data_IF_158190660738
#
_entry.id   IF_158190660738
#
_cell.length_a   1.000
_cell.length_b   1.000
_cell.length_c   1.000
_cell.angle_alpha   90.00
_cell.angle_beta   90.00
_cell.angle_gamma   90.00
#
_symmetry.space_group_name_H-M   'P 1'
#
loop_
_entity.id
_entity.type
_entity.pdbx_description
1 polymer ?
#
# COMPACT_ATOMS: atom_id res chain seq x y z
N UNK A 1 -21.11 -32.22 53.20
CA UNK A 1 -21.09 -31.81 52.24
C UNK A 1 -19.95 -30.85 51.20
N UNK A 2 -19.22 -31.71 50.48
CA UNK A 2 -17.80 -31.38 50.44
C UNK A 2 -18.17 -30.47 48.64
N UNK A 3 -18.14 -28.96 48.50
CA UNK A 3 -18.28 -28.44 46.99
C UNK A 3 -16.87 -28.71 46.44
N UNK A 4 -16.84 -29.48 45.27
CA UNK A 4 -16.60 -29.58 44.63
C UNK A 4 -16.15 -28.21 43.25
N UNK A 5 -15.16 -27.27 43.70
CA UNK A 5 -14.94 -26.28 42.82
C UNK A 5 -14.01 -26.53 41.29
N UNK A 6 -14.68 -27.00 40.48
CA UNK A 6 -14.31 -27.51 39.10
C UNK A 6 -13.56 -25.87 38.45
N UNK A 7 -12.60 -25.86 38.57
CA UNK A 7 -11.76 -24.78 37.94
C UNK A 7 -11.63 -25.19 36.36
N UNK A 8 -12.47 -24.71 35.82
CA UNK A 8 -13.02 -24.74 34.04
C UNK A 8 -11.78 -23.90 33.77
N UNK A 9 -10.60 -23.72 33.09
CA UNK A 9 -9.75 -23.36 32.62
C UNK A 9 -10.23 -23.17 31.29
N UNK A 10 -10.95 -21.64 31.04
CA UNK A 10 -11.17 -21.23 29.51
C UNK A 10 -10.28 -21.71 28.66
N UNK A 11 -10.12 -22.49 27.12
CA UNK A 11 -8.80 -22.30 26.47
C UNK A 11 -8.59 -20.82 26.19
N UNK A 12 -6.95 -20.43 26.43
CA UNK A 12 -6.54 -19.03 25.70
C UNK A 12 -6.77 -19.24 24.52
N UNK A 13 -8.24 -18.28 24.25
CA UNK A 13 -8.16 -18.07 22.83
C UNK A 13 -6.98 -17.36 22.37
N UNK A 14 -5.63 -17.93 21.33
CA UNK A 14 -5.01 -17.52 20.70
C UNK A 14 -4.74 -16.09 21.11
N UNK A 15 -3.98 -14.63 21.36
CA UNK A 15 -4.30 -13.61 20.86
C UNK A 15 -4.36 -13.48 19.47
N UNK A 16 -5.71 -13.02 19.00
CA UNK A 16 -5.53 -11.91 17.47
C UNK A 16 -4.20 -11.69 17.52
N UNK A 17 -3.34 -12.55 16.40
CA UNK A 17 -2.37 -11.82 15.86
C UNK A 17 -2.77 -10.35 15.27
N UNK A 18 -2.20 -9.40 15.97
CA UNK A 18 -2.77 -7.87 15.50
C UNK A 18 -1.83 -8.06 13.87
N UNK A 19 -3.51 -8.48 12.88
CA UNK A 19 -2.72 -8.44 11.19
C UNK A 19 -3.25 -7.18 10.94
N UNK A 20 -2.10 -6.52 11.12
CA UNK A 20 -1.78 -4.96 10.23
C UNK A 20 -2.27 -5.50 8.92
N UNK A 21 -3.34 -5.19 7.77
CA UNK A 21 -3.82 -4.56 6.74
C UNK A 21 -3.21 -3.70 6.02
N UNK A 22 -1.92 -3.78 5.53
CA UNK A 22 -1.46 -2.63 4.86
C UNK A 22 -1.62 -2.79 3.03
N UNK A 23 -2.38 -1.36 3.11
CA UNK A 23 -2.91 -1.16 1.45
C UNK A 23 -1.88 -0.05 1.17
N UNK A 24 -1.40 -0.39 -0.29
CA UNK A 24 -0.88 0.92 -0.89
C UNK A 24 -1.50 1.26 -2.26
N UNK A 25 -2.37 2.26 -2.52
CA UNK A 25 -3.09 2.80 -4.24
C UNK A 25 -2.10 3.76 -4.81
N UNK A 26 -1.59 3.19 -5.52
CA UNK A 26 -0.69 4.14 -6.62
C UNK A 26 -1.68 4.10 -7.61
N UNK A 27 -2.05 5.72 -7.84
CA UNK A 27 -2.65 6.05 -9.20
C UNK A 27 -1.91 7.41 -10.32
N UNK A 28 -1.98 6.82 -11.58
CA UNK A 28 -1.22 8.47 -12.36
C UNK A 28 -1.80 7.81 -13.83
N UNK A 29 -2.04 9.20 -14.16
CA UNK A 29 -2.81 9.29 -15.96
C UNK A 29 -1.10 9.59 -16.65
N UNK A 30 -0.67 8.88 -16.94
CA UNK A 30 0.65 9.60 -17.66
C UNK A 30 0.70 9.72 -19.30
N UNK A 31 1.45 10.05 -20.10
CA UNK A 31 1.12 10.58 -21.34
C UNK A 31 0.31 9.53 -22.33
N UNK A 32 -0.05 10.02 -23.50
CA UNK A 32 -0.72 9.52 -24.39
C UNK A 32 -1.86 8.42 -23.69
N UNK A 33 -3.15 8.73 -23.13
CA UNK A 33 -3.84 8.18 -22.42
C UNK A 33 -4.05 6.75 -22.19
N UNK A 34 -2.28 6.79 -21.15
CA UNK A 34 -2.52 5.82 -20.12
C UNK A 34 -2.79 6.16 -18.80
N UNK A 35 -3.38 5.17 -18.32
CA UNK A 35 -3.62 4.93 -16.85
C UNK A 35 -3.37 4.20 -16.07
N UNK A 36 -2.33 4.27 -15.22
CA UNK A 36 -2.01 3.48 -14.16
C UNK A 36 -2.07 3.22 -12.79
N UNK A 37 -3.04 2.07 -11.85
CA UNK A 37 -3.38 1.70 -11.16
C UNK A 37 -2.85 0.40 -10.46
N UNK A 38 -1.80 0.59 -9.20
CA UNK A 38 -1.15 -0.26 -8.81
C UNK A 38 -1.77 -0.35 -7.36
N UNK A 39 -2.35 -1.46 -7.01
CA UNK A 39 -2.95 -1.77 -5.66
C UNK A 39 -1.87 -3.09 -4.99
N UNK A 40 -1.64 -2.65 -3.82
CA UNK A 40 -0.70 -3.86 -3.34
C UNK A 40 -1.51 -3.88 -1.49
N UNK A 41 -1.91 -5.28 -1.49
CA UNK A 41 -2.18 -5.67 -0.01
C UNK A 41 -1.66 -6.75 0.52
N UNK A 42 -1.29 -6.68 2.20
CA UNK A 42 -0.73 -7.29 2.64
C UNK A 42 -1.92 -7.78 4.10
N UNK A 43 -1.74 -8.79 3.99
CA UNK A 43 -2.48 -9.35 5.23
C UNK A 43 -2.05 -10.39 5.70
N UNK A 44 -1.71 -10.32 6.64
CA UNK A 44 -0.94 -11.47 7.46
C UNK A 44 0.27 -12.49 6.53
N UNK A 45 0.70 -11.90 5.43
CA UNK A 45 0.92 -12.64 4.59
C UNK A 45 0.62 -13.81 4.11
N UNK A 46 1.04 -13.81 2.37
CA UNK A 46 1.59 -13.26 1.36
C UNK A 46 1.07 -11.86 1.23
N UNK A 47 2.21 -10.86 0.05
CA UNK A 47 1.32 -9.98 -0.63
C UNK A 47 0.79 -9.87 -1.52
N UNK A 48 -0.10 -9.20 -2.42
CA UNK A 48 -0.56 -9.48 -3.21
C UNK A 48 -0.38 -7.96 -3.99
N UNK A 49 0.18 -7.72 -5.70
CA UNK A 49 0.12 -6.61 -5.99
C UNK A 49 -1.25 -6.81 -7.58
N UNK A 50 -1.85 -6.06 -7.39
CA UNK A 50 -2.78 -5.95 -8.74
C UNK A 50 -2.32 -4.82 -9.26
N UNK A 51 -1.75 -4.98 -10.85
CA UNK A 51 -1.57 -3.69 -11.48
C UNK A 51 -2.44 -3.54 -12.70
N UNK A 52 -3.22 -2.23 -13.11
CA UNK A 52 -4.03 -2.69 -13.67
C UNK A 52 -3.68 -0.90 -14.69
N UNK A 53 -3.61 -1.39 -15.95
CA UNK A 53 -2.81 -0.56 -16.66
C UNK A 53 -4.31 -0.46 -17.82
N UNK A 54 -4.83 1.16 -18.21
CA UNK A 54 -5.43 1.27 -19.15
C UNK A 54 -5.20 2.04 -19.86
N UNK A 55 -4.68 1.43 -21.54
CA UNK A 55 -4.13 2.10 -22.82
C UNK A 55 -4.96 2.67 -23.71
N UNK A 56 -5.08 3.45 -24.13
CA UNK A 56 -6.77 3.83 -24.87
C UNK A 56 -8.14 3.52 -24.73
N UNK A 57 -8.34 3.40 -23.87
CA UNK A 57 -10.03 2.49 -22.72
C UNK A 57 -9.36 1.11 -23.10
N UNK A 58 -8.25 0.44 -23.58
CA UNK A 58 -7.94 -0.71 -23.40
C UNK A 58 -7.31 -1.58 -21.72
N UNK A 59 -7.89 -2.04 -20.61
CA UNK A 59 -7.73 -2.46 -19.51
C UNK A 59 -7.04 -3.75 -19.49
N UNK A 60 -5.44 -3.75 -19.08
CA UNK A 60 -4.99 -4.66 -18.54
C UNK A 60 -4.90 -4.67 -17.37
N UNK A 61 -5.53 -6.13 -16.77
CA UNK A 61 -5.53 -6.05 -15.09
C UNK A 61 -4.48 -7.53 -15.04
N UNK A 62 -3.21 -7.34 -14.16
CA UNK A 62 -2.11 -8.52 -13.85
C UNK A 62 -2.28 -8.64 -12.05
N UNK A 63 -2.48 -9.82 -11.47
CA UNK A 63 -2.23 -9.86 -10.10
C UNK A 63 -1.39 -10.95 -10.01
N UNK A 64 -0.61 -10.48 -9.22
CA UNK A 64 0.68 -11.55 -8.81
C UNK A 64 1.08 -11.56 -6.87
N UNK A 65 1.62 -12.39 -6.70
CA UNK A 65 2.47 -12.39 -5.40
C UNK A 65 3.73 -11.80 -4.95
N UNK A 66 3.86 -11.04 -4.48
CA UNK A 66 5.58 -10.37 -4.07
C UNK A 66 5.83 -10.91 -2.95
N UNK A 67 7.17 -11.64 -2.74
CA UNK A 67 7.37 -12.09 -1.78
C UNK A 67 7.79 -11.03 -0.28
N UNK A 68 7.53 -11.29 0.87
CA UNK A 68 8.23 -10.57 1.92
C UNK A 68 9.55 -9.66 2.12
N UNK A 69 10.16 -10.20 1.20
CA UNK A 69 11.50 -9.23 1.06
C UNK A 69 11.09 -8.43 0.34
N UNK A 70 10.30 -8.35 -0.83
CA UNK A 70 10.21 -7.02 -2.22
C UNK A 70 9.52 -6.81 -1.11
N UNK A 71 8.75 -6.84 -0.77
CA UNK A 71 7.41 -6.07 0.23
C UNK A 71 8.34 -5.70 1.37
N UNK A 72 9.23 -5.45 2.05
CA UNK A 72 9.79 -4.95 3.24
C UNK A 72 11.25 -3.85 2.01
N UNK A 73 11.73 -4.20 1.33
CA UNK A 73 12.35 -3.50 0.00
C UNK A 73 11.27 -2.09 -0.56
N UNK A 74 10.03 -2.58 -0.78
CA UNK A 74 9.54 -1.83 -1.36
C UNK A 74 9.00 -0.85 0.19
N UNK A 75 8.88 -0.76 1.08
CA UNK A 75 7.92 -0.31 2.38
C UNK A 75 9.39 0.69 2.82
N UNK A 76 10.49 0.23 2.80
CA UNK A 76 12.00 0.72 3.32
C UNK A 76 12.06 1.83 1.96
N UNK A 77 12.16 1.54 0.91
CA UNK A 77 12.63 2.58 -0.07
C UNK A 77 11.37 3.60 0.14
N UNK A 78 9.48 3.51 0.18
CA UNK A 78 8.53 4.53 0.33
C UNK A 78 9.27 5.18 1.24
N UNK A 79 9.55 5.16 2.56
CA UNK A 79 9.37 5.69 3.65
C UNK A 79 11.05 6.54 3.35
N UNK A 80 12.14 6.13 2.69
CA UNK A 80 13.49 6.91 2.91
C UNK A 80 12.99 7.68 1.37
N UNK A 81 12.58 7.79 0.66
CA UNK A 81 12.65 8.76 -0.86
C UNK A 81 12.03 9.87 -0.63
N UNK A 82 12.88 11.16 -0.49
CA UNK A 82 13.19 12.04 0.46
C UNK A 82 11.64 13.35 -0.65
N UNK A 83 11.66 12.59 -1.51
CA UNK A 83 10.38 13.11 -2.29
C UNK A 83 9.24 12.46 -1.85
N UNK A 84 8.80 11.52 -1.37
CA UNK A 84 7.45 10.94 -0.54
C UNK A 84 7.39 11.74 0.31
N UNK A 85 8.44 11.81 1.51
CA UNK A 85 8.33 12.81 2.61
C UNK A 85 7.99 14.26 2.44
N UNK A 86 8.40 14.97 1.48
CA UNK A 86 7.94 16.32 1.24
C UNK A 86 6.66 16.25 0.65
N UNK A 87 6.20 15.69 -0.36
CA UNK A 87 5.11 15.42 -0.78
C UNK A 87 3.82 14.60 -0.15
N UNK A 88 3.90 14.60 1.33
CA UNK A 88 2.85 14.03 2.32
C UNK A 88 1.93 15.42 1.90
N UNK A 89 0.48 14.73 1.54
CA UNK A 89 -0.64 15.72 1.15
C UNK A 89 -1.23 16.39 3.26
N UNK A 90 -0.97 17.06 3.55
CA UNK A 90 -1.07 17.14 4.69
C UNK A 90 -2.46 18.05 5.01
N UNK A 91 -3.25 18.92 4.04
CA UNK A 91 -4.10 19.24 3.75
C UNK A 91 -5.04 19.25 2.37
N UNK A 92 -6.29 18.35 3.06
CA UNK A 92 -7.22 18.17 2.35
C UNK A 92 -7.63 19.05 0.80
N UNK A 93 -7.84 20.47 1.07
CA UNK A 93 -8.21 21.08 -0.06
C UNK A 93 -6.85 21.88 -1.16
N UNK A 94 -5.58 20.36 -0.73
CA UNK A 94 -4.69 20.64 -1.88
C UNK A 94 -5.64 19.83 -2.95
N UNK A 95 -6.09 20.19 -4.22
CA UNK A 95 -6.01 19.41 -5.32
C UNK A 95 -4.99 18.74 -5.82
N UNK A 96 -4.94 17.76 -5.95
CA UNK A 96 -3.89 16.87 -6.56
C UNK A 96 -4.36 15.70 -7.90
N UNK A 97 -3.85 16.32 -8.73
CA UNK A 97 -4.50 15.47 -10.49
C UNK A 97 -3.36 14.63 -10.38
N UNK A 98 -3.89 13.35 -10.85
CA UNK A 98 -3.42 12.32 -11.59
C UNK A 98 -2.34 12.54 -12.70
N UNK A 99 -3.00 13.66 -13.33
CA UNK A 99 -2.29 13.93 -14.91
C UNK A 99 -0.69 14.55 -14.81
N UNK A 100 -0.69 15.37 -13.50
CA UNK A 100 0.68 15.72 -13.19
C UNK A 100 1.26 15.41 -12.15
N UNK A 101 0.56 14.76 -11.08
CA UNK A 101 0.87 13.97 -10.07
C UNK A 101 1.14 12.18 -10.37
N UNK A 102 1.92 11.57 -9.42
CA UNK A 102 2.09 10.47 -8.87
C UNK A 102 1.26 10.80 -7.54
N UNK A 103 -0.01 10.07 -7.24
CA UNK A 103 -0.17 9.95 -6.15
C UNK A 103 -0.87 8.61 -5.50
N UNK A 104 -0.22 8.57 -4.22
CA UNK A 104 0.19 7.29 -3.01
C UNK A 104 -1.13 7.49 -2.05
N UNK A 105 -1.66 6.83 -1.83
CA UNK A 105 -2.33 6.44 -0.36
C UNK A 105 -1.77 5.32 -0.02
N UNK A 106 -1.29 5.51 1.27
CA UNK A 106 -1.08 4.32 2.37
C UNK A 106 -2.24 3.93 3.67
N UNK A 107 -2.80 3.15 3.99
CA UNK A 107 -3.65 2.84 4.94
C UNK A 107 -2.71 1.45 5.52
N UNK A 108 -2.91 1.35 6.54
CA UNK A 108 -2.51 0.42 8.19
C UNK A 108 -3.54 0.21 8.34
N UNK A 109 -4.26 -0.97 8.88
CA UNK A 109 -5.20 -1.02 8.97
C UNK A 109 -4.97 -2.29 10.45
N UNK A 110 -5.20 -1.76 11.63
CA UNK A 110 -5.35 -2.32 12.81
C UNK A 110 -6.37 -2.75 13.44
N UNK A 111 -6.24 -3.68 14.49
CA UNK A 111 -7.17 -3.56 15.66
C UNK A 111 -7.62 -2.59 16.14
N UNK A 112 -6.31 -1.58 16.72
CA UNK A 112 -6.88 -0.22 17.27
C UNK A 112 -7.16 1.01 16.20
N UNK A 113 -7.52 0.73 15.07
CA UNK A 113 -7.75 1.72 14.46
C UNK A 113 -7.02 1.70 12.77
N UNK A 114 -8.06 2.58 12.04
CA UNK A 114 -6.76 2.71 10.68
C UNK A 114 -6.35 3.77 10.61
N UNK A 115 -4.72 4.18 10.13
CA UNK A 115 -4.22 4.80 9.45
C UNK A 115 -3.96 5.34 8.33
N UNK A 116 -4.57 6.55 8.16
CA UNK A 116 -4.15 6.24 6.15
C UNK A 116 -3.44 7.40 6.06
N UNK A 117 -2.41 8.08 5.11
CA UNK A 117 -1.71 8.84 4.87
C UNK A 117 -1.89 9.06 3.05
N UNK A 118 -1.87 10.13 2.56
CA UNK A 118 -1.79 10.79 0.93
C UNK A 118 -0.55 11.52 0.68
N UNK A 119 -0.16 11.21 -0.27
CA UNK A 119 1.28 11.48 -0.88
C UNK A 119 1.13 11.83 -2.61
N UNK A 120 1.18 13.37 -3.25
CA UNK A 120 1.18 13.44 -4.50
C UNK A 120 2.65 13.85 -4.96
N UNK A 121 3.16 13.25 -5.77
CA UNK A 121 4.84 13.59 -5.82
C UNK A 121 4.47 14.35 -7.75
N UNK A 122 4.86 15.40 -8.13
CA UNK A 122 4.85 15.92 -9.20
C UNK A 122 5.70 15.04 -9.93
N UNK A 123 5.31 14.86 -11.22
CA UNK A 123 5.88 14.23 -11.87
C UNK A 123 6.95 14.64 -12.58
N UNK A 124 7.60 15.57 -13.07
CA UNK A 124 8.92 16.40 -13.11
C UNK A 124 9.76 16.38 -12.13
N UNK A 125 9.55 16.20 -10.84
CA UNK A 125 10.38 15.50 -9.58
C UNK A 125 10.13 14.51 -9.09
N UNK A 126 9.72 13.59 -9.76
CA UNK A 126 9.85 11.79 -9.83
C UNK A 126 11.63 11.79 -9.57
N UNK A 127 12.40 11.48 -9.31
CA UNK A 127 13.54 10.99 -8.55
C UNK A 127 13.52 9.59 -9.39
N UNK A 128 14.93 9.44 -9.47
CA UNK A 128 15.39 8.26 -10.81
C UNK A 128 15.34 6.84 -9.41
N UNK A 129 15.51 7.44 -8.12
CA UNK A 129 15.59 6.27 -7.07
C UNK A 129 13.54 5.92 -7.04
N UNK A 130 13.04 6.78 -7.11
CA UNK A 130 11.47 7.07 -7.08
C UNK A 130 11.08 5.88 -8.02
N UNK A 131 11.16 6.56 -9.36
CA UNK A 131 10.91 5.42 -10.62
C UNK A 131 11.40 4.28 -10.34
N UNK A 132 12.66 4.15 -9.65
CA UNK A 132 13.84 2.06 -9.95
C UNK A 132 12.89 1.74 -8.97
N UNK A 133 12.26 2.77 -7.79
CA UNK A 133 11.25 1.99 -6.36
C UNK A 133 9.81 1.56 -7.17
N UNK A 134 8.93 2.47 -7.86
CA UNK A 134 8.23 1.72 -8.91
C UNK A 134 8.39 0.90 -9.53
N UNK A 135 9.37 0.57 -10.14
CA UNK A 135 9.61 -0.36 -10.98
C UNK A 135 10.10 -1.94 -10.17
N UNK A 136 10.01 -1.68 -8.92
CA UNK A 136 9.64 -3.42 -8.27
C UNK A 136 8.06 -3.68 -7.94
N UNK A 137 7.45 -3.46 -8.36
CA UNK A 137 6.25 -3.44 -8.52
C UNK A 137 5.68 -3.14 -10.15
N UNK A 138 6.22 -3.14 -10.90
CA UNK A 138 6.07 -3.27 -12.23
C UNK A 138 6.50 -4.44 -13.60
N UNK A 139 7.49 -4.86 -12.89
CA UNK A 139 8.42 -5.57 -13.50
C UNK A 139 7.88 -7.47 -13.28
N UNK A 140 6.65 -8.10 -12.70
CA UNK A 140 6.52 -9.45 -12.80
C UNK A 140 5.06 -9.70 -13.97
#
# INVERSE_FOLDING_TARGET
MALILIWVSLPLVPAIDNQSTLIVQYMYDGEEDTKKKIVLTAFGRPAFVTVTVDRNGKVEKNTFEISNEDLSKFWNGFSEIDAVSKSKIVDESVVVDTETHHVFMTMDRTSEGDNSSWYGIVKEEGSEEFLEWLSIIDKK
#
